data_IF_972424367634
#
_entry.id   IF_972424367634
#
_cell.length_a   1.000
_cell.length_b   1.000
_cell.length_c   1.000
_cell.angle_alpha   90.00
_cell.angle_beta   90.00
_cell.angle_gamma   90.00
#
_symmetry.space_group_name_H-M   'P 1'
#
loop_
_entity.id
_entity.type
_entity.pdbx_description
1 polymer ?
#
# COMPACT_ATOMS: atom_id res chain seq x y z
N UNK A 1 12.29 26.39 -12.19
CA UNK A 1 12.07 25.32 -10.70
C UNK A 1 10.67 24.10 -11.59
N UNK A 2 11.02 23.32 -12.50
CA UNK A 2 9.53 22.39 -12.54
C UNK A 2 8.64 22.12 -11.62
N UNK A 3 7.79 22.84 -11.59
CA UNK A 3 6.76 22.57 -10.26
C UNK A 3 6.46 21.28 -10.32
N UNK A 4 6.70 19.94 -9.54
CA UNK A 4 6.28 18.69 -9.73
C UNK A 4 4.65 18.54 -8.90
N UNK A 5 3.66 18.35 -10.08
CA UNK A 5 2.44 18.01 -8.88
C UNK A 5 2.61 16.52 -8.71
N UNK A 6 1.61 16.40 -6.91
CA UNK A 6 1.54 15.34 -6.58
C UNK A 6 0.11 14.91 -6.65
N UNK A 7 -0.18 13.65 -7.15
CA UNK A 7 -1.44 13.43 -7.05
C UNK A 7 -1.47 12.43 -5.99
N UNK A 8 -2.70 12.12 -5.21
CA UNK A 8 -2.70 10.82 -4.37
C UNK A 8 -4.16 10.27 -3.77
N UNK A 9 -4.52 8.93 -3.52
CA UNK A 9 -5.16 8.29 -3.64
C UNK A 9 -4.90 6.67 -2.71
N UNK A 10 -6.03 6.62 -2.15
CA UNK A 10 -5.95 4.71 -1.05
C UNK A 10 -6.88 3.71 -1.79
N UNK A 11 -7.31 3.10 -0.94
CA UNK A 11 -8.14 2.06 -0.22
C UNK A 11 -8.63 1.59 -2.17
N UNK A 12 -8.02 1.26 -2.93
CA UNK A 12 -8.25 0.60 -4.49
C UNK A 12 -8.86 -0.35 -4.14
N UNK A 13 -8.50 -1.06 -3.39
CA UNK A 13 -8.66 -2.71 -2.71
C UNK A 13 -8.37 -4.12 -4.22
N UNK A 14 -7.69 -3.96 -5.22
CA UNK A 14 -8.22 -4.66 -5.92
C UNK A 14 -7.56 -5.73 -6.15
N UNK A 15 -7.39 -6.50 -4.67
CA UNK A 15 -7.72 -7.59 -4.22
C UNK A 15 -9.29 -8.43 -4.60
N UNK A 16 -10.66 -7.27 -5.13
CA UNK A 16 -11.61 -7.78 -5.16
C UNK A 16 -12.05 -7.38 -6.94
N UNK A 17 -12.15 -8.54 -7.35
CA UNK A 17 -12.20 -8.02 -8.81
C UNK A 17 -13.06 -7.09 -9.37
N UNK A 18 -14.21 -6.75 -8.18
CA UNK A 18 -15.46 -5.81 -9.08
C UNK A 18 -14.63 -4.83 -8.87
N UNK A 19 -14.09 -4.19 -7.99
CA UNK A 19 -12.96 -2.49 -8.08
C UNK A 19 -12.16 -2.64 -9.14
N UNK A 20 -11.49 -3.32 -9.44
CA UNK A 20 -10.69 -3.49 -10.88
C UNK A 20 -11.71 -3.73 -12.42
N UNK A 21 -12.66 -4.10 -12.16
CA UNK A 21 -13.71 -3.91 -12.98
C UNK A 21 -14.24 -2.74 -13.25
N UNK A 22 -14.57 -1.68 -12.37
CA UNK A 22 -14.89 -0.83 -12.01
C UNK A 22 -13.90 0.42 -12.26
N UNK A 23 -12.87 0.36 -11.95
CA UNK A 23 -11.80 0.95 -11.89
C UNK A 23 -10.97 0.84 -13.70
N UNK A 24 -11.12 -0.31 -14.11
CA UNK A 24 -10.92 -0.66 -15.36
C UNK A 24 -11.63 0.29 -16.58
N UNK A 25 -12.74 0.90 -15.98
CA UNK A 25 -13.71 1.12 -17.01
C UNK A 25 -14.19 2.28 -16.26
N UNK A 26 -13.08 3.08 -15.88
CA UNK A 26 -13.46 4.42 -14.96
C UNK A 26 -12.12 4.56 -13.99
N UNK A 27 -11.11 4.66 -15.24
CA UNK A 27 -9.55 4.99 -15.08
C UNK A 27 -9.69 6.30 -13.86
N UNK A 28 -8.66 6.31 -13.09
CA UNK A 28 -7.95 7.66 -12.29
C UNK A 28 -8.02 8.87 -13.38
N UNK A 29 -8.59 9.75 -13.09
CA UNK A 29 -8.08 11.24 -13.90
C UNK A 29 -6.61 11.79 -13.56
N UNK A 30 -5.63 11.59 -14.14
CA UNK A 30 -4.34 11.83 -14.29
C UNK A 30 -4.23 13.65 -13.94
N UNK A 31 -3.86 13.47 -12.93
CA UNK A 31 -3.96 14.91 -12.59
C UNK A 31 -2.38 15.43 -11.94
N UNK A 32 -1.53 14.78 -11.80
CA UNK A 32 -0.15 14.81 -11.44
C UNK A 32 0.67 13.73 -12.08
N UNK A 33 2.19 14.70 -11.66
CA UNK A 33 3.09 13.95 -12.13
C UNK A 33 3.51 12.79 -12.31
N UNK A 34 3.64 12.48 -10.50
CA UNK A 34 3.82 11.72 -9.23
C UNK A 34 2.23 11.00 -8.48
N UNK A 35 2.14 9.86 -8.65
CA UNK A 35 1.44 9.20 -7.37
C UNK A 35 1.55 8.75 -6.29
N UNK A 36 0.83 9.08 -5.51
CA UNK A 36 1.19 8.42 -4.08
C UNK A 36 -0.04 7.76 -3.73
N UNK A 37 0.15 6.30 -3.50
CA UNK A 37 -0.90 5.49 -3.13
C UNK A 37 -0.87 5.46 -1.18
N UNK A 38 -2.08 5.80 -0.52
CA UNK A 38 -2.10 5.74 1.18
C UNK A 38 -2.01 4.25 1.29
N UNK A 39 -2.11 3.51 0.88
CA UNK A 39 -2.25 1.73 1.17
C UNK A 39 -3.48 1.40 0.70
N UNK A 40 -3.96 0.19 0.95
CA UNK A 40 -4.94 -1.09 0.64
C UNK A 40 -5.53 -0.70 -0.80
N UNK A 41 -3.84 -1.10 -1.30
CA UNK A 41 -4.64 -1.37 -2.64
C UNK A 41 -4.45 -2.86 -3.05
N UNK A 42 -3.48 -3.69 -2.37
CA UNK A 42 -4.32 -5.48 -2.78
C UNK A 42 -3.04 -5.64 -1.74
N UNK A 43 -3.67 -7.45 -1.82
CA UNK A 43 -2.81 -8.76 -0.82
C UNK A 43 -1.16 -8.78 -0.98
N UNK A 44 -0.58 -8.22 -0.46
CA UNK A 44 1.23 -8.73 -0.74
C UNK A 44 1.45 -9.77 -0.96
N UNK A 45 0.67 -10.53 0.13
CA UNK A 45 1.28 -12.66 0.10
C UNK A 45 0.45 -13.04 -1.11
N UNK A 46 -0.65 -12.25 -1.78
CA UNK A 46 -0.61 -12.80 -3.17
C UNK A 46 0.06 -12.82 -4.60
N UNK A 47 0.64 -13.63 -4.69
CA UNK A 47 1.40 -13.83 -5.94
C UNK A 47 0.86 -13.00 -7.36
N UNK A 48 -0.10 -12.36 -7.18
CA UNK A 48 -0.86 -11.50 -8.70
C UNK A 48 -0.63 -9.98 -7.81
N UNK A 49 -0.23 -9.48 -6.67
CA UNK A 49 -0.02 -8.38 -6.22
C UNK A 49 1.24 -7.51 -7.19
N UNK A 50 2.29 -8.10 -7.75
CA UNK A 50 3.03 -7.24 -8.54
C UNK A 50 2.80 -7.61 -9.90
N UNK A 51 2.09 -8.58 -10.44
CA UNK A 51 1.40 -9.12 -11.52
C UNK A 51 0.01 -7.86 -12.33
N UNK A 52 -0.61 -7.23 -10.73
CA UNK A 52 -1.81 -6.88 -11.26
C UNK A 52 -1.75 -5.61 -12.47
N UNK A 53 -2.20 -5.90 -13.21
CA UNK A 53 -2.43 -5.04 -14.23
C UNK A 53 -2.43 -3.38 -14.56
N UNK A 54 -3.17 -2.75 -13.23
CA UNK A 54 -2.97 -1.64 -12.73
C UNK A 54 -1.37 -0.75 -12.50
N UNK A 55 -0.80 -1.92 -12.20
CA UNK A 55 0.78 -1.56 -12.24
C UNK A 55 1.19 -0.97 -12.97
N UNK A 56 0.76 -1.51 -14.62
CA UNK A 56 1.33 -1.22 -15.66
C UNK A 56 0.68 0.30 -16.08
N UNK A 57 -0.70 0.41 -15.89
CA UNK A 57 -1.65 1.64 -16.27
C UNK A 57 -0.81 2.84 -15.68
N UNK A 58 -0.55 2.98 -14.07
CA UNK A 58 0.10 3.33 -13.32
C UNK A 58 1.57 3.80 -13.92
N UNK A 59 2.69 3.00 -14.21
CA UNK A 59 3.74 3.21 -14.55
C UNK A 59 3.98 3.93 -16.12
N UNK A 60 2.54 3.93 -16.37
CA UNK A 60 2.29 4.55 -17.85
C UNK A 60 1.93 5.93 -17.54
N UNK A 61 1.45 5.95 -16.90
CA UNK A 61 0.99 7.48 -16.58
C UNK A 61 1.17 8.43 -15.89
N UNK A 62 2.19 8.00 -14.84
CA UNK A 62 3.18 8.79 -13.89
C UNK A 62 4.33 8.56 -14.02
N UNK A 63 5.00 9.81 -13.85
CA UNK A 63 6.77 9.56 -13.81
C UNK A 63 6.88 8.71 -12.84
N UNK A 64 6.63 8.30 -11.74
CA UNK A 64 6.86 7.98 -10.54
C UNK A 64 5.53 7.44 -9.95
N UNK A 65 5.76 5.64 -9.20
CA UNK A 65 4.45 5.93 -8.49
C UNK A 65 4.89 5.42 -7.11
N UNK A 66 4.46 5.75 -5.82
CA UNK A 66 4.90 5.23 -4.27
C UNK A 66 4.09 4.99 -3.47
N UNK A 67 3.92 3.53 -3.10
CA UNK A 67 2.93 3.29 -2.09
C UNK A 67 3.58 2.92 -1.11
N UNK A 68 2.57 3.13 -0.02
CA UNK A 68 2.66 2.96 1.58
C UNK A 68 2.01 1.66 1.39
N UNK A 69 2.42 0.82 2.12
CA UNK A 69 1.47 -0.79 2.20
C UNK A 69 0.39 -0.06 3.62
N UNK A 70 -0.66 -0.14 3.46
CA UNK A 70 -1.49 -0.59 4.29
C UNK A 70 -1.88 -1.95 5.54
N UNK A 71 -3.28 -1.71 5.74
CA UNK A 71 -2.94 -2.95 6.16
C UNK A 71 -3.80 -4.53 5.81
N UNK A 72 -4.32 -4.13 4.65
CA UNK A 72 -4.87 -4.97 3.87
C UNK A 72 -3.42 -5.59 3.02
N UNK A 73 -2.44 -4.97 2.43
CA UNK A 73 -1.09 -5.86 2.50
C UNK A 73 -1.08 -6.95 3.09
N UNK A 74 -1.36 -6.65 4.30
CA UNK A 74 -0.80 -7.76 4.82
C UNK A 74 -2.23 -8.78 5.27
N UNK A 75 -2.72 -8.97 4.47
CA UNK A 75 -3.99 -9.83 4.48
C UNK A 75 -3.33 -11.29 4.03
N UNK A 76 -4.54 -12.35 4.58
CA UNK A 76 -3.97 -13.33 4.24
C UNK A 76 -3.01 -14.10 4.70
N UNK A 77 -2.69 -13.82 6.37
CA UNK A 77 -1.78 -14.16 7.20
C UNK A 77 -0.11 -13.98 6.62
N UNK A 78 0.17 -12.70 6.08
CA UNK A 78 1.12 -12.14 5.92
C UNK A 78 1.85 -12.04 6.84
N UNK A 79 3.17 -12.31 7.61
CA UNK A 79 4.24 -12.21 8.58
C UNK A 79 4.56 -10.66 8.36
N UNK A 80 4.16 -9.72 9.11
CA UNK A 80 4.63 -8.27 9.14
C UNK A 80 6.29 -8.24 9.58
N UNK A 81 6.31 -8.90 10.36
CA UNK A 81 7.75 -9.48 11.09
C UNK A 81 9.10 -9.57 10.03
N UNK A 82 8.65 -10.37 9.09
CA UNK A 82 9.49 -10.70 7.76
C UNK A 82 9.94 -9.73 7.62
N UNK A 83 9.15 -8.14 7.26
CA UNK A 83 9.59 -6.35 6.08
C UNK A 83 9.73 -5.96 7.47
N UNK A 84 11.88 -5.74 6.80
CA UNK A 84 12.94 -4.68 7.44
C UNK A 84 11.62 -3.60 7.60
N UNK A 85 12.11 -2.59 8.29
CA UNK A 85 11.85 -0.93 8.40
C UNK A 85 12.49 -0.78 6.62
N UNK A 86 12.40 0.52 5.98
CA UNK A 86 12.79 0.72 4.90
C UNK A 86 12.49 -0.33 3.76
N UNK A 87 11.95 -1.20 3.77
CA UNK A 87 11.92 -2.52 2.52
C UNK A 87 10.93 -1.65 1.15
N UNK A 88 11.72 -1.65 0.37
CA UNK A 88 11.54 -1.15 -1.05
C UNK A 88 10.88 -2.59 -2.11
N UNK A 89 10.29 -2.50 -2.70
CA UNK A 89 9.57 -3.53 -3.58
C UNK A 89 9.38 -2.61 -5.14
N UNK A 90 10.03 -3.23 -5.72
CA UNK A 90 10.18 -2.36 -6.73
C UNK A 90 9.28 -3.07 -7.48
N UNK A 91 7.76 -2.66 -8.38
CA UNK A 91 6.73 -3.00 -8.95
C UNK A 91 6.92 -2.69 -10.28
N UNK A 92 7.49 -2.06 -10.84
CA UNK A 92 7.89 -1.35 -11.89
C UNK A 92 8.89 -0.67 -11.68
N UNK A 93 9.73 -0.32 -13.21
CA UNK A 93 10.82 0.41 -13.05
C UNK A 93 10.85 1.92 -12.50
N UNK A 94 9.52 2.36 -12.50
CA UNK A 94 9.00 3.45 -11.40
C UNK A 94 7.89 3.27 -11.09
N UNK A 95 7.77 1.84 -9.98
CA UNK A 95 6.65 2.15 -9.75
C UNK A 95 6.69 1.50 -8.06
N UNK A 96 7.09 2.05 -6.71
CA UNK A 96 7.26 1.39 -5.65
C UNK A 96 6.20 1.19 -4.32
N UNK A 97 6.83 0.11 -4.02
CA UNK A 97 5.72 -0.11 -2.38
C UNK A 97 6.59 -0.36 -1.67
N UNK A 98 6.64 0.87 -0.73
CA UNK A 98 7.23 0.57 0.97
C UNK A 98 6.58 0.60 1.77
N UNK A 99 7.35 -0.53 2.64
CA UNK A 99 7.66 -0.57 4.48
C UNK A 99 8.31 0.25 5.09
N UNK A 100 7.76 1.31 5.87
CA UNK A 100 7.88 2.18 7.20
C UNK A 100 9.87 2.96 5.89
N UNK A 101 9.01 3.30 5.03
CA UNK A 101 10.38 4.12 4.43
C UNK A 101 10.20 5.96 4.12
N UNK A 102 11.73 5.89 3.11
CA UNK A 102 11.12 7.06 2.88
C UNK A 102 11.49 7.36 1.15
N UNK A 103 10.39 8.41 0.59
CA UNK A 103 10.83 8.55 -1.45
C UNK A 103 11.44 9.74 -0.84
N UNK A 104 12.30 10.16 -2.03
CA UNK A 104 12.88 11.62 -2.41
C UNK A 104 12.36 12.17 -3.48
N UNK A 105 11.67 12.96 -3.46
CA UNK A 105 11.25 13.35 -4.47
C UNK A 105 11.80 14.80 -4.87
N UNK A 106 12.39 15.43 -5.51
CA UNK A 106 12.98 16.39 -5.64
C UNK A 106 13.53 16.79 -4.61
N UNK A 107 12.91 18.33 -4.03
CA UNK A 107 13.92 18.21 -2.13
C UNK A 107 12.59 17.77 -1.63
N UNK A 108 11.96 17.71 -1.72
CA UNK A 108 10.72 16.49 -0.77
C UNK A 108 10.79 15.32 -0.17
N UNK A 109 11.25 14.90 1.25
CA UNK A 109 10.95 13.89 1.71
C UNK A 109 9.59 13.49 1.64
N UNK A 110 8.99 12.31 1.29
CA UNK A 110 7.90 11.44 1.64
C UNK A 110 8.00 10.31 2.01
N UNK A 111 7.63 10.67 3.39
CA UNK A 111 7.72 9.26 4.41
C UNK A 111 6.00 8.21 4.24
N UNK A 112 6.60 6.84 4.11
CA UNK A 112 5.83 6.14 3.94
C UNK A 112 5.78 4.95 4.81
N UNK A 113 4.59 4.61 5.78
CA UNK A 113 4.39 3.98 6.60
C UNK A 113 2.69 3.66 6.97
N UNK A 114 2.81 2.44 7.20
CA UNK A 114 1.58 1.67 7.21
C UNK A 114 0.78 2.81 9.00
N UNK A 115 1.56 3.15 9.67
CA UNK A 115 1.00 3.82 10.80
C UNK A 115 0.09 3.46 11.89
N UNK A 116 0.62 1.98 12.39
CA UNK A 116 -0.12 0.88 12.91
C UNK A 116 -0.32 1.76 14.11
N UNK A 117 -1.39 1.98 14.84
CA UNK A 117 -2.25 2.31 16.62
C UNK A 117 -1.41 1.51 17.50
N UNK A 118 -0.85 2.58 18.28
CA UNK A 118 -0.64 1.91 19.59
C UNK A 118 -2.02 1.85 20.49
N UNK A 119 -2.50 0.31 20.77
CA UNK A 119 -3.62 0.19 21.51
C UNK A 119 -3.09 0.05 23.12
N UNK A 120 -3.81 0.81 23.56
CA UNK A 120 -3.71 0.29 25.00
C UNK A 120 -4.08 -1.36 25.54
N UNK A 121 -3.48 -1.38 26.56
CA UNK A 121 -3.71 -2.58 27.34
C UNK A 121 -5.14 -3.13 27.73
N UNK A 122 -5.63 -1.83 28.66
CA UNK A 122 -7.32 -2.14 29.12
C UNK A 122 -8.12 -2.12 27.65
N UNK A 123 -7.29 -1.80 26.26
CA UNK A 123 -8.56 -1.70 25.15
C UNK A 123 -8.13 -2.83 24.66
N UNK A 124 -7.22 -3.40 24.68
CA UNK A 124 -6.74 -4.51 23.61
C UNK A 124 -7.41 -5.72 23.39
N UNK A 125 -8.09 -6.32 24.25
CA UNK A 125 -9.20 -7.54 24.13
C UNK A 125 -10.44 -7.16 23.65
N UNK A 126 -10.80 -5.96 23.67
CA UNK A 126 -11.87 -5.57 22.85
C UNK A 126 -11.85 -5.15 21.14
N UNK A 127 -10.51 -4.43 20.79
CA UNK A 127 -10.20 -4.51 19.85
C UNK A 127 -9.71 -5.56 19.36
N UNK A 128 -9.24 -6.45 19.72
CA UNK A 128 -8.35 -7.92 19.10
C UNK A 128 -10.48 -8.66 18.39
N UNK A 129 -11.69 -8.50 19.42
CA UNK A 129 -12.75 -9.24 18.90
C UNK A 129 -13.23 -8.30 18.04
N UNK A 130 -13.26 -6.87 17.62
CA UNK A 130 -13.84 -6.11 16.60
C UNK A 130 -13.36 -5.64 15.24
N UNK A 131 -11.60 -5.89 15.46
CA UNK A 131 -10.92 -5.30 14.21
C UNK A 131 -9.98 -6.70 13.58
N UNK A 132 -10.72 -6.87 12.39
CA UNK A 132 -10.04 -7.76 11.61
C UNK A 132 -8.68 -8.41 11.17
N UNK A 133 -8.42 -7.57 11.21
CA UNK A 133 -6.58 -7.55 11.60
C UNK A 133 -5.93 -8.08 12.13
N UNK A 134 -6.18 -8.45 13.53
CA UNK A 134 -6.00 -9.38 14.64
C UNK A 134 -6.15 -11.04 14.08
N UNK A 135 -6.84 -11.49 13.07
CA UNK A 135 -7.78 -12.92 13.09
C UNK A 135 -7.03 -12.84 11.09
N UNK A 136 -5.98 -11.88 10.65
CA UNK A 136 -6.03 -12.44 9.65
C UNK A 136 -4.61 -11.52 8.88
N UNK A 137 -3.63 -11.40 10.07
CA UNK A 137 -2.36 -10.77 10.08
C UNK A 137 -1.65 -11.48 10.83
N UNK A 138 -0.27 -11.93 10.16
CA UNK A 138 0.07 -12.40 11.11
C UNK A 138 1.88 -11.53 11.83
N UNK A 139 2.51 -11.96 13.19
CA UNK A 139 3.90 -11.00 13.45
C UNK A 139 4.38 -11.88 14.27
N UNK A 140 5.61 -11.98 13.57
CA UNK A 140 6.27 -13.32 14.26
C UNK A 140 5.69 -14.84 14.29
N UNK A 141 5.17 -15.14 13.31
CA UNK A 141 4.44 -16.50 13.01
C UNK A 141 3.28 -16.55 13.78
N UNK A 142 2.63 -15.37 14.74
CA UNK A 142 1.32 -15.62 15.32
C UNK A 142 0.59 -14.56 14.83
N UNK A 143 -0.76 -14.89 15.10
CA UNK A 143 -2.06 -13.57 14.65
C UNK A 143 -1.40 -12.36 15.61
N UNK A 144 -1.94 -11.21 14.97
CA UNK A 144 -0.97 -9.77 15.63
C UNK A 144 -2.34 -9.69 16.95
#
# INVERSE_FOLDING_TARGET
MTNMKIQYASDLHLEFADNWRYLKAHPLEVTGDILLLAGDIGYLGDDNYSKHPFWDWASENYKEVHCCMGNHEFYKYYDVATLPDGYLLEVRPNVFSHYNGIARIGDTDIILSTLWSRIPLEDAYFTEQVISDFRRILYKGELM
#
